data_IF_942363977341
#
_entry.id   IF_942363977341
#
_cell.length_a   1.000
_cell.length_b   1.000
_cell.length_c   1.000
_cell.angle_alpha   90.00
_cell.angle_beta   90.00
_cell.angle_gamma   90.00
#
_symmetry.space_group_name_H-M   'P 1'
#
loop_
_entity.id
_entity.type
_entity.pdbx_description
1 polymer ?
#
# COMPACT_ATOMS: atom_id res chain seq x y z
N UNK A 1 66.66 -6.90 50.97
CA UNK A 1 66.90 -7.24 50.33
C UNK A 1 66.52 -8.09 49.07
N UNK A 2 65.92 -9.12 49.87
CA UNK A 2 65.08 -9.88 48.45
C UNK A 2 63.95 -9.07 48.34
N UNK A 3 63.22 -8.48 48.85
CA UNK A 3 61.99 -7.38 48.79
C UNK A 3 61.96 -6.35 47.48
N UNK A 4 63.31 -6.04 47.21
CA UNK A 4 63.66 -5.01 46.22
C UNK A 4 64.13 -5.64 45.16
N UNK A 5 64.75 -7.35 45.36
CA UNK A 5 64.92 -7.56 43.72
C UNK A 5 63.55 -8.75 42.97
N UNK A 6 62.40 -8.90 44.08
CA UNK A 6 61.54 -9.67 43.90
C UNK A 6 60.26 -8.14 43.14
N UNK A 7 60.27 -7.05 43.50
CA UNK A 7 59.70 -6.25 42.99
C UNK A 7 60.44 -5.77 41.44
N UNK A 8 61.93 -5.39 41.65
CA UNK A 8 62.48 -5.39 40.19
C UNK A 8 61.94 -6.42 39.10
N UNK A 9 62.12 -7.74 39.26
CA UNK A 9 61.28 -8.58 38.44
C UNK A 9 60.27 -8.41 38.01
N UNK A 10 59.48 -8.10 39.17
CA UNK A 10 57.87 -7.57 38.60
C UNK A 10 57.61 -6.29 37.53
N UNK A 11 58.24 -5.46 38.08
CA UNK A 11 58.22 -4.09 37.41
C UNK A 11 58.76 -4.33 35.73
N UNK A 12 60.08 -5.58 35.68
CA UNK A 12 60.48 -5.99 33.95
C UNK A 12 59.30 -6.36 33.45
N UNK A 13 58.54 -7.56 33.86
CA UNK A 13 57.81 -8.25 33.32
C UNK A 13 55.92 -7.18 33.18
N UNK A 14 55.75 -6.57 33.55
CA UNK A 14 55.30 -5.50 33.82
C UNK A 14 55.45 -4.16 32.17
N UNK A 15 57.03 -3.93 31.99
CA UNK A 15 57.04 -2.79 31.07
C UNK A 15 56.85 -4.08 30.10
N UNK A 16 57.60 -5.31 29.84
CA UNK A 16 57.13 -6.13 28.60
C UNK A 16 55.74 -6.28 28.31
N UNK A 17 54.90 -6.63 28.90
CA UNK A 17 53.64 -6.50 28.90
C UNK A 17 52.87 -5.14 28.25
N UNK A 18 53.21 -3.86 28.83
CA UNK A 18 52.83 -2.49 28.54
C UNK A 18 53.22 -2.76 27.11
N UNK A 19 54.74 -2.64 26.98
CA UNK A 19 54.92 -2.65 25.45
C UNK A 19 54.77 -3.66 24.09
N UNK A 20 54.07 -5.25 24.93
CA UNK A 20 53.19 -5.77 24.10
C UNK A 20 52.19 -5.11 23.62
N UNK A 21 51.17 -4.30 24.59
CA UNK A 21 49.75 -4.14 24.84
C UNK A 21 49.76 -2.61 23.84
N UNK A 22 50.83 -1.82 23.87
CA UNK A 22 51.05 -0.86 22.95
C UNK A 22 51.12 -0.58 21.93
N UNK A 23 52.00 -1.86 21.19
CA UNK A 23 52.02 -2.28 19.47
C UNK A 23 50.31 -3.22 19.10
N UNK A 24 49.89 -3.78 20.00
CA UNK A 24 48.61 -4.13 19.48
C UNK A 24 47.72 -3.10 19.68
N UNK A 25 47.74 -2.23 20.45
CA UNK A 25 46.95 -0.96 20.33
C UNK A 25 46.90 -0.24 19.14
N UNK A 26 48.42 -0.06 18.65
CA UNK A 26 48.87 0.57 17.77
C UNK A 26 48.44 -0.14 16.06
N UNK A 27 48.20 -1.81 16.12
CA UNK A 27 47.67 -2.51 14.85
C UNK A 27 46.12 -2.39 14.86
N UNK A 28 45.32 -2.20 16.46
CA UNK A 28 43.98 -2.35 16.14
C UNK A 28 43.59 -0.55 15.51
N UNK A 29 44.14 0.06 16.36
CA UNK A 29 43.73 1.56 15.48
C UNK A 29 44.11 1.80 14.21
N UNK A 30 45.16 0.90 13.58
CA UNK A 30 45.13 1.07 12.22
C UNK A 30 43.99 0.15 11.68
N UNK A 31 43.58 -0.86 12.02
CA UNK A 31 42.66 -1.77 11.66
C UNK A 31 41.46 -0.92 11.76
N UNK A 32 41.04 -0.09 12.62
CA UNK A 32 39.59 0.56 12.62
C UNK A 32 39.81 1.97 11.91
N UNK A 33 41.19 2.16 11.60
CA UNK A 33 40.79 3.80 10.79
C UNK A 33 40.89 3.32 9.42
N UNK A 34 41.10 1.81 8.83
CA UNK A 34 40.99 1.22 7.84
C UNK A 34 39.64 0.77 7.57
N UNK A 35 38.54 0.15 8.07
CA UNK A 35 37.20 -0.14 8.32
C UNK A 35 36.51 1.24 8.49
N UNK A 36 37.07 2.77 9.51
CA UNK A 36 36.33 3.27 8.73
C UNK A 36 35.94 3.96 7.59
N UNK A 37 37.32 3.85 6.78
CA UNK A 37 37.21 4.06 5.32
C UNK A 37 36.27 4.14 4.70
N UNK A 38 36.59 2.29 4.71
CA UNK A 38 35.54 1.39 4.38
C UNK A 38 34.12 1.55 4.52
N UNK A 39 33.89 2.08 4.93
CA UNK A 39 32.40 2.54 5.68
C UNK A 39 31.99 4.13 5.28
N UNK A 40 32.85 4.44 5.74
CA UNK A 40 32.81 5.78 5.08
C UNK A 40 32.29 5.85 3.09
N UNK A 41 33.24 4.96 2.87
CA UNK A 41 33.05 5.25 1.25
C UNK A 41 31.56 4.18 0.98
N UNK A 42 31.57 3.10 1.26
CA UNK A 42 30.32 2.98 1.17
C UNK A 42 28.81 3.95 1.66
N UNK A 43 28.66 4.36 2.74
CA UNK A 43 28.10 5.36 3.18
C UNK A 43 27.95 6.68 1.72
N UNK A 44 28.51 6.33 1.18
CA UNK A 44 28.36 7.38 -0.28
C UNK A 44 27.85 6.69 -1.21
N UNK A 45 28.30 5.35 -1.35
CA UNK A 45 27.76 4.90 -2.59
C UNK A 45 26.55 4.81 -2.45
N UNK A 46 25.96 4.15 -1.11
CA UNK A 46 24.37 4.02 -0.43
C UNK A 46 24.06 5.65 -0.84
N UNK A 47 23.91 6.45 -0.26
CA UNK A 47 23.55 8.04 -0.20
C UNK A 47 23.06 7.93 -2.19
N UNK A 48 24.40 7.77 -3.02
CA UNK A 48 24.42 8.06 -4.95
C UNK A 48 23.24 7.15 -4.61
N UNK A 49 22.75 5.91 -4.88
CA UNK A 49 22.12 4.85 -4.97
C UNK A 49 20.58 5.33 -4.34
N UNK A 50 20.55 5.66 -3.12
CA UNK A 50 19.32 6.12 -2.98
C UNK A 50 18.66 7.47 -3.64
N UNK A 51 19.88 8.42 -4.08
CA UNK A 51 19.28 9.17 -5.13
C UNK A 51 18.73 8.53 -6.40
N UNK A 52 19.45 7.48 -6.95
CA UNK A 52 19.16 6.89 -7.99
C UNK A 52 17.91 6.01 -8.58
N UNK A 53 17.95 5.66 -7.29
CA UNK A 53 16.99 4.44 -7.70
C UNK A 53 15.76 5.30 -7.77
N UNK A 54 14.65 6.75 -7.27
CA UNK A 54 13.55 7.10 -7.57
C UNK A 54 13.91 7.42 -8.74
N UNK A 55 14.86 8.22 -9.50
CA UNK A 55 14.69 8.49 -11.06
C UNK A 55 14.64 7.64 -11.93
N UNK A 56 15.54 6.26 -11.48
CA UNK A 56 15.28 5.51 -12.67
C UNK A 56 13.82 4.39 -12.41
N UNK A 57 13.13 4.13 -11.81
CA UNK A 57 12.04 3.98 -11.44
C UNK A 57 11.49 4.78 -11.88
N UNK A 58 11.43 6.30 -12.07
CA UNK A 58 10.94 6.96 -12.50
C UNK A 58 10.62 6.47 -14.19
N UNK A 59 12.02 6.51 -14.79
CA UNK A 59 11.89 6.22 -16.07
C UNK A 59 11.81 5.21 -16.79
N UNK A 60 11.80 4.19 -15.66
CA UNK A 60 11.05 2.89 -16.19
C UNK A 60 9.64 2.74 -16.46
N UNK A 61 8.97 3.47 -15.26
CA UNK A 61 7.43 3.86 -15.19
C UNK A 61 7.06 4.40 -16.71
N UNK A 62 7.96 5.50 -17.16
CA UNK A 62 7.53 6.33 -17.87
C UNK A 62 7.70 5.25 -19.36
N UNK A 63 8.69 4.93 -19.50
CA UNK A 63 8.65 3.95 -20.64
C UNK A 63 8.03 2.82 -20.88
N UNK A 64 7.89 2.21 -19.85
CA UNK A 64 6.52 1.41 -19.86
C UNK A 64 5.45 2.10 -20.27
N UNK A 65 4.78 3.03 -19.88
CA UNK A 65 3.39 3.51 -20.12
C UNK A 65 3.34 4.34 -21.27
N UNK A 66 4.98 4.26 -21.89
CA UNK A 66 5.15 4.70 -23.29
C UNK A 66 4.68 3.60 -24.49
N UNK A 67 4.96 2.53 -23.59
CA UNK A 67 5.17 1.20 -24.76
C UNK A 67 3.73 0.73 -25.29
N UNK A 68 3.74 -0.22 -26.51
CA UNK A 68 2.93 -0.38 -27.37
C UNK A 68 2.06 -0.96 -26.35
N UNK A 69 2.16 -2.13 -25.78
CA UNK A 69 1.17 -2.79 -24.86
C UNK A 69 0.77 -2.22 -24.09
N UNK A 70 0.95 -1.04 -23.36
CA UNK A 70 0.01 -0.38 -22.55
C UNK A 70 -0.60 0.28 -23.23
N UNK A 71 -0.66 0.86 -24.11
CA UNK A 71 -1.29 2.20 -25.36
C UNK A 71 -2.58 0.49 -25.54
N UNK A 72 -2.70 -0.44 -25.97
CA UNK A 72 -3.17 -1.30 -26.84
C UNK A 72 -3.89 -2.32 -25.99
N UNK A 73 -2.83 -2.76 -25.29
CA UNK A 73 -3.77 -3.48 -23.93
C UNK A 73 -4.67 -3.09 -22.79
N UNK A 74 -3.51 -2.41 -22.15
CA UNK A 74 -3.86 -2.07 -20.81
C UNK A 74 -4.66 -0.58 -20.94
N UNK A 75 -4.34 0.21 -21.15
CA UNK A 75 -4.90 1.82 -21.56
C UNK A 75 -6.41 1.95 -21.81
N UNK A 76 -6.85 1.14 -22.77
CA UNK A 76 -8.14 0.74 -23.10
C UNK A 76 -9.09 0.20 -21.99
N UNK A 77 -8.47 -1.00 -21.42
CA UNK A 77 -8.64 -1.72 -20.18
C UNK A 77 -9.41 -0.63 -18.98
N UNK A 78 -8.28 -0.09 -18.89
CA UNK A 78 -8.41 0.63 -17.56
C UNK A 78 -9.66 1.86 -17.83
N UNK A 79 -9.62 2.27 -18.89
CA UNK A 79 -10.29 3.54 -19.25
C UNK A 79 -11.84 2.97 -19.72
N UNK A 80 -12.11 1.27 -19.87
CA UNK A 80 -13.23 0.79 -19.74
C UNK A 80 -13.45 0.63 -18.31
N UNK A 81 -12.86 0.24 -17.32
CA UNK A 81 -13.06 0.37 -15.79
C UNK A 81 -13.41 1.73 -15.27
N UNK A 82 -13.05 2.76 -15.56
CA UNK A 82 -13.62 3.99 -15.09
C UNK A 82 -14.64 4.06 -15.59
N UNK A 83 -14.81 3.73 -16.49
CA UNK A 83 -16.20 4.24 -17.50
C UNK A 83 -17.25 3.32 -16.75
N UNK A 84 -17.01 2.17 -16.06
CA UNK A 84 -18.12 1.34 -15.63
C UNK A 84 -18.39 1.68 -14.21
N UNK A 85 -17.04 2.14 -13.34
CA UNK A 85 -17.54 2.54 -12.02
C UNK A 85 -17.98 4.38 -12.10
N UNK A 86 -17.71 4.83 -13.34
CA UNK A 86 -18.52 6.52 -13.39
C UNK A 86 -20.05 5.69 -13.19
N UNK A 87 -20.49 4.98 -14.24
CA UNK A 87 -22.16 4.69 -14.33
C UNK A 87 -22.33 4.19 -13.45
N UNK A 88 -21.70 3.46 -12.61
CA UNK A 88 -22.09 2.67 -11.23
C UNK A 88 -22.51 3.66 -9.90
N UNK A 89 -21.21 4.99 -10.25
CA UNK A 89 -21.82 6.32 -9.01
C UNK A 89 -22.66 7.06 -9.36
N UNK A 90 -22.96 7.38 -10.70
CA UNK A 90 -24.01 7.79 -11.78
C UNK A 90 -25.33 7.30 -11.03
N UNK A 91 -25.41 6.21 -11.09
CA UNK A 91 -26.79 5.15 -10.83
C UNK A 91 -27.03 5.37 -9.78
N UNK A 92 -26.39 5.33 -8.33
CA UNK A 92 -26.10 5.63 -6.83
C UNK A 92 -26.61 7.19 -6.87
N UNK A 93 -25.89 7.85 -7.02
CA UNK A 93 -26.56 9.29 -6.84
C UNK A 93 -27.50 9.69 -7.66
N UNK A 94 -28.10 9.09 -9.20
CA UNK A 94 -29.39 9.69 -9.34
C UNK A 94 -30.87 9.05 -8.37
N UNK A 95 -30.46 8.11 -7.88
CA UNK A 95 -31.15 7.82 -6.96
C UNK A 95 -31.77 8.50 -5.71
N UNK A 96 -30.35 8.88 -5.38
CA UNK A 96 -30.22 9.61 -3.91
C UNK A 96 -30.99 10.69 -4.21
N UNK A 97 -30.72 11.79 -5.09
CA UNK A 97 -31.16 13.04 -5.01
C UNK A 97 -32.19 13.87 -6.29
N UNK A 98 -32.34 12.70 -7.10
CA UNK A 98 -33.26 12.87 -8.54
C UNK A 98 -32.01 13.73 -9.68
N UNK A 99 -30.40 13.16 -9.27
CA UNK A 99 -29.07 14.25 -10.20
C UNK A 99 -29.34 15.75 -9.82
N UNK A 100 -29.77 15.63 -8.28
CA UNK A 100 -29.68 17.33 -8.16
C UNK A 100 -28.31 18.23 -7.56
N UNK A 101 -27.67 17.20 -7.27
CA UNK A 101 -26.16 17.28 -6.56
C UNK A 101 -25.34 17.53 -8.11
N UNK A 102 -25.74 16.37 -9.10
CA UNK A 102 -25.48 16.38 -10.18
C UNK A 102 -25.61 17.71 -11.00
N UNK A 103 -26.38 18.27 -11.31
CA UNK A 103 -27.21 19.50 -12.07
C UNK A 103 -26.08 20.89 -11.32
N UNK A 104 -26.08 21.11 -9.57
CA UNK A 104 -25.03 21.33 -9.18
C UNK A 104 -23.96 22.26 -9.56
N UNK A 105 -23.13 20.93 -9.99
CA UNK A 105 -21.83 20.82 -10.03
C UNK A 105 -21.82 21.13 -11.83
N UNK A 106 -23.00 20.48 -12.16
CA UNK A 106 -22.57 21.21 -14.20
C UNK A 106 -22.99 22.32 -14.07
N UNK A 107 -23.54 23.56 -13.51
CA UNK A 107 -23.89 24.42 -13.00
C UNK A 107 -22.76 25.48 -12.73
N UNK A 108 -22.04 24.84 -11.88
CA UNK A 108 -21.27 25.77 -11.47
C UNK A 108 -20.01 25.46 -11.96
N UNK A 109 -19.55 24.37 -13.45
CA UNK A 109 -18.70 24.01 -14.14
C UNK A 109 -18.82 25.16 -14.71
N UNK A 110 -19.80 25.47 -15.77
CA UNK A 110 -20.42 25.89 -16.96
C UNK A 110 -20.32 27.29 -16.48
N UNK A 111 -20.17 27.67 -15.24
CA UNK A 111 -20.03 28.93 -14.47
C UNK A 111 -18.75 29.78 -14.99
N UNK A 112 -17.98 28.33 -14.45
CA UNK A 112 -16.62 28.55 -14.37
C UNK A 112 -15.74 28.49 -15.85
N UNK A 113 -16.50 28.10 -16.78
CA UNK A 113 -16.19 28.21 -18.14
C UNK A 113 -16.82 29.06 -18.53
N UNK A 114 -17.73 30.21 -18.30
CA UNK A 114 -18.08 31.44 -18.93
C UNK A 114 -17.22 32.68 -18.52
N UNK A 115 -16.10 32.24 -17.48
CA UNK A 115 -15.75 33.22 -16.41
C UNK A 115 -14.04 33.20 -17.18
N UNK A 116 -13.71 31.85 -18.19
CA UNK A 116 -12.46 31.52 -18.32
C UNK A 116 -12.07 31.18 -17.21
N UNK A 117 -12.22 30.74 -16.45
CA UNK A 117 -11.49 29.54 -15.10
C UNK A 117 -11.80 28.09 -15.32
N UNK A 118 -10.63 27.57 -14.65
CA UNK A 118 -11.19 26.09 -15.08
C UNK A 118 -11.92 25.53 -13.43
N UNK A 119 -12.70 24.76 -13.54
CA UNK A 119 -13.37 24.22 -12.32
C UNK A 119 -12.09 23.14 -11.71
N UNK A 120 -12.00 23.50 -10.69
CA UNK A 120 -10.81 22.50 -10.03
C UNK A 120 -12.06 21.81 -8.69
N UNK A 121 -12.15 20.27 -8.78
CA UNK A 121 -12.56 19.66 -7.64
C UNK A 121 -11.82 19.68 -7.03
N UNK A 122 -11.67 19.69 -5.83
CA UNK A 122 -10.89 20.14 -4.29
C UNK A 122 -11.26 18.02 -4.19
N UNK A 123 -10.65 17.19 -4.40
CA UNK A 123 -10.73 16.07 -3.48
C UNK A 123 -9.58 16.01 -2.19
N UNK A 124 -10.16 15.83 -1.40
CA UNK A 124 -9.33 15.52 -0.06
C UNK A 124 -9.11 14.00 -0.20
N UNK A 125 -7.55 13.67 -0.27
CA UNK A 125 -7.59 12.27 -0.20
C UNK A 125 -7.90 11.51 1.03
N UNK A 126 -7.51 11.96 2.04
CA UNK A 126 -8.11 12.01 3.64
C UNK A 126 -9.27 11.55 4.35
N UNK A 127 -10.27 11.93 3.73
CA UNK A 127 -11.32 12.14 4.50
C UNK A 127 -12.15 10.82 3.94
N UNK A 128 -11.81 10.13 5.17
CA UNK A 128 -12.59 9.06 5.68
C UNK A 128 -13.34 9.43 7.04
N UNK A 129 -14.60 9.61 6.37
CA UNK A 129 -16.15 9.96 7.15
C UNK A 129 -15.98 9.20 8.47
N UNK A 130 -15.17 9.78 9.67
CA UNK A 130 -15.47 9.25 11.14
C UNK A 130 -16.80 9.63 11.44
N UNK A 131 -18.08 8.76 10.44
CA UNK A 131 -19.31 9.46 11.29
C UNK A 131 -19.45 9.50 12.76
N UNK A 132 -19.56 10.40 13.64
CA UNK A 132 -20.25 10.87 14.76
C UNK A 132 -21.38 10.11 14.70
N UNK A 133 -21.33 8.35 15.18
CA UNK A 133 -22.82 7.92 16.36
C UNK A 133 -23.08 8.89 17.31
N UNK A 134 -23.54 10.29 17.22
CA UNK A 134 -24.20 10.84 18.26
C UNK A 134 -26.17 10.26 18.16
N UNK A 135 -26.38 9.56 18.93
CA UNK A 135 -27.93 9.49 19.40
C UNK A 135 -28.72 8.52 19.27
N UNK A 136 -28.48 7.74 19.77
CA UNK A 136 -30.14 7.22 20.73
C UNK A 136 -30.02 6.53 21.68
N UNK A 137 -30.24 7.30 22.67
CA UNK A 137 -31.14 6.68 24.12
C UNK A 137 -31.87 6.94 23.78
N UNK A 138 -32.66 5.38 23.98
CA UNK A 138 -33.21 5.05 25.11
C UNK A 138 -34.78 5.59 25.00
N UNK A 139 -35.78 4.56 24.33
CA UNK A 139 -36.79 4.15 23.97
C UNK A 139 -37.84 2.90 24.26
N UNK A 140 -37.75 2.40 25.01
CA UNK A 140 -38.55 1.47 25.55
C UNK A 140 -39.70 1.76 25.33
N UNK A 141 -40.82 0.85 24.94
CA UNK A 141 -41.79 0.43 24.96
C UNK A 141 -42.71 -0.42 24.84
N UNK A 142 -43.04 -1.35 25.55
CA UNK A 142 -43.83 -2.72 25.60
C UNK A 142 -44.68 -2.91 24.93
N UNK A 143 -44.88 -4.34 24.78
CA UNK A 143 -46.07 -5.19 24.40
C UNK A 143 -46.42 -5.52 23.36
N UNK A 144 -46.89 -6.92 23.16
CA UNK A 144 -48.38 -7.45 22.35
C UNK A 144 -47.63 -8.30 21.38
N UNK A 145 -47.52 -9.70 22.16
CA UNK A 145 -47.52 -11.27 21.74
C UNK A 145 -49.37 -11.27 21.22
N UNK A 146 -49.27 -11.51 19.67
CA UNK A 146 -50.48 -12.82 18.99
C UNK A 146 -49.83 -13.88 18.06
N UNK A 147 -50.11 -13.91 16.78
CA UNK A 147 -50.33 -16.27 17.47
C UNK A 147 -50.30 -16.37 15.75
N UNK A 148 -50.30 -17.71 15.64
CA UNK A 148 -50.25 -18.53 14.60
C UNK A 148 -50.62 -18.38 13.21
N UNK A 149 -49.43 -19.16 12.40
CA UNK A 149 -50.31 -19.12 10.79
C UNK A 149 -49.88 -20.65 9.94
N UNK A 150 -50.01 -21.30 10.69
CA UNK A 150 -49.39 -22.49 9.72
C UNK A 150 -49.98 -22.77 8.23
N UNK A 151 -49.05 -23.34 7.58
CA UNK A 151 -49.59 -23.96 6.16
C UNK A 151 -48.98 -24.36 5.44
N UNK A 152 -48.48 -25.77 5.35
CA UNK A 152 -48.07 -26.67 4.61
C UNK A 152 -48.24 -26.51 3.68
N UNK A 153 -47.44 -26.79 2.47
CA UNK A 153 -48.03 -27.61 1.49
C UNK A 153 -46.22 -28.28 0.32
N UNK A 154 -47.01 -29.32 -0.05
CA UNK A 154 -45.90 -30.49 -0.59
C UNK A 154 -44.98 -29.45 -2.17
N UNK A 155 -44.48 -29.90 -2.55
CA UNK A 155 -44.20 -30.06 -4.14
C UNK A 155 -42.48 -30.61 -4.65
N UNK A 156 -42.49 -31.59 -4.33
CA UNK A 156 -41.01 -32.27 -4.05
C UNK A 156 -41.15 -32.90 -5.48
N UNK A 157 -40.56 -32.37 -6.72
CA UNK A 157 -40.52 -33.30 -8.10
C UNK A 157 -38.68 -33.06 -8.39
N UNK A 158 -37.95 -34.33 -8.03
CA UNK A 158 -37.05 -34.37 -8.87
C UNK A 158 -37.33 -34.85 -10.13
N UNK A 159 -36.26 -34.71 -11.32
CA UNK A 159 -36.27 -35.23 -12.51
C UNK A 159 -34.81 -35.05 -13.19
N UNK A 160 -33.81 -35.76 -12.87
CA UNK A 160 -33.16 -36.52 -13.57
C UNK A 160 -33.20 -37.68 -14.59
N UNK A 161 -33.33 -37.93 -16.00
CA UNK A 161 -33.07 -38.56 -16.98
C UNK A 161 -32.05 -38.22 -17.92
N UNK A 162 -31.30 -38.86 -17.59
CA UNK A 162 -30.09 -39.35 -19.28
C UNK A 162 -30.43 -40.15 -19.71
N UNK A 163 -30.36 -39.78 -21.33
CA UNK A 163 -30.07 -41.26 -22.23
C UNK A 163 -29.13 -40.55 -23.08
N UNK A 164 -28.10 -41.17 -23.16
CA UNK A 164 -27.02 -40.69 -24.53
C UNK A 164 -27.29 -41.47 -25.62
N UNK A 165 -26.58 -41.11 -27.00
CA UNK A 165 -26.11 -42.32 -27.85
C UNK A 165 -25.23 -41.54 -28.77
N UNK A 166 -24.00 -41.69 -28.76
CA UNK A 166 -22.80 -41.68 -29.73
C UNK A 166 -23.98 -41.93 -31.09
N UNK A 167 -23.25 -41.60 -32.51
CA UNK A 167 -23.08 -42.50 -33.66
C UNK A 167 -22.51 -41.87 -34.53
N UNK A 168 -21.88 -42.92 -35.42
CA UNK A 168 -19.80 -43.13 -36.05
C UNK A 168 -20.70 -42.36 -37.28
N UNK A 169 -19.49 -41.86 -37.74
CA UNK A 169 -18.60 -41.87 -39.44
C UNK A 169 -19.74 -42.17 -40.33
N UNK A 170 -19.96 -41.72 -41.34
CA UNK A 170 -19.52 -42.26 -42.60
C UNK A 170 -20.25 -41.16 -44.15
N UNK A 171 -19.56 -40.25 -44.69
CA UNK A 171 -19.19 -40.57 -46.33
C UNK A 171 -18.11 -39.05 -46.23
#
# INVERSE_FOLDING_TARGET
MESLKRRNGENLRLKKLFEATKKQLEVATLEVSKVRGELDGALVEISELEKSIPTEREAAVQEYLSSSTFHLAIKPYCAQEARFEKRKWMAVLDRYDDGSILRKYHEDIDEHHRKGETFVLAVDPSSEDESDNEGNADAQTQHGEEDLGDAEDDGRTRSDTARGSASDENE
#
